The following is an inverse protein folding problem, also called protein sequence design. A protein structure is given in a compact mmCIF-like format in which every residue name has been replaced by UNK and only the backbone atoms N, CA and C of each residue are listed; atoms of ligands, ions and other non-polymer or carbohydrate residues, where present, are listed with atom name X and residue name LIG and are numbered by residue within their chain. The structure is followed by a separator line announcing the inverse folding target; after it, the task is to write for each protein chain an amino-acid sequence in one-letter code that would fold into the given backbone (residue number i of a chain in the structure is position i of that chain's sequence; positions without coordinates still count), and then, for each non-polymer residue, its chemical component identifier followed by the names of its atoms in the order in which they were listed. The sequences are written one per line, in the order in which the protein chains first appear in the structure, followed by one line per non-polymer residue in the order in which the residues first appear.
data_IF_711619397268
#
_entry.id   IF_711619397268
#
_cell.length_a   1.000
_cell.length_b   1.000
_cell.length_c   1.000
_cell.angle_alpha   90.00
_cell.angle_beta   90.00
_cell.angle_gamma   90.00
#
_symmetry.space_group_name_H-M   'P 1'
#
loop_
_entity.id
_entity.type
_entity.pdbx_description
1 polymer ?
#
# COMPACT_ATOMS: atom_id res chain seq x y z
N UNK A 1 -12.64 -17.69 32.15
CA UNK A 1 -12.84 -17.92 31.05
C UNK A 1 -13.76 -17.09 29.81
N UNK A 2 -13.32 -16.65 29.12
CA UNK A 2 -14.43 -15.36 28.54
C UNK A 2 -13.38 -14.17 27.78
N UNK A 3 -12.99 -14.48 27.03
CA UNK A 3 -12.38 -13.57 25.76
C UNK A 3 -11.95 -13.62 24.59
N UNK A 4 -12.17 -15.01 24.19
CA UNK A 4 -11.43 -15.30 22.87
C UNK A 4 -12.26 -15.10 21.69
N UNK A 5 -13.85 -15.63 22.01
CA UNK A 5 -14.76 -14.84 20.97
C UNK A 5 -15.04 -14.13 20.82
N UNK A 6 -15.34 -12.95 21.78
CA UNK A 6 -15.49 -11.49 21.26
C UNK A 6 -14.30 -10.70 20.72
N UNK A 7 -12.60 -11.29 20.79
CA UNK A 7 -11.64 -10.65 20.04
C UNK A 7 -11.99 -11.59 18.73
N UNK A 8 -12.26 -12.64 18.26
CA UNK A 8 -12.71 -13.04 17.14
C UNK A 8 -13.38 -12.43 16.18
N UNK A 9 -14.51 -12.50 17.13
CA UNK A 9 -16.08 -11.48 16.44
C UNK A 9 -15.94 -10.15 15.90
N UNK A 10 -15.12 -9.70 16.51
CA UNK A 10 -14.44 -7.88 16.03
C UNK A 10 -13.71 -7.60 15.50
N UNK A 11 -12.90 -8.93 14.79
CA UNK A 11 -11.76 -9.03 14.24
C UNK A 11 -12.58 -9.09 12.91
N UNK A 12 -13.34 -10.00 12.54
CA UNK A 12 -14.71 -10.60 11.56
C UNK A 12 -15.39 -8.88 10.81
N UNK A 13 -15.78 -8.48 12.06
CA UNK A 13 -16.44 -7.01 11.93
C UNK A 13 -15.43 -5.84 11.42
N UNK A 14 -14.29 -5.76 11.91
CA UNK A 14 -13.57 -4.64 10.65
C UNK A 14 -12.57 -5.25 9.58
N UNK A 15 -12.65 -6.61 9.40
CA UNK A 15 -12.29 -7.08 7.91
C UNK A 15 -13.36 -7.08 6.73
N UNK A 16 -15.08 -7.32 6.96
CA UNK A 16 -15.95 -7.52 6.14
C UNK A 16 -15.87 -6.30 5.34
N UNK A 17 -15.39 -4.71 5.39
CA UNK A 17 -15.72 -3.86 4.41
C UNK A 17 -14.28 -4.17 3.20
N UNK A 18 -13.63 -4.30 3.89
CA UNK A 18 -12.10 -4.66 2.84
C UNK A 18 -12.41 -5.84 2.29
N UNK A 19 -13.47 -6.96 2.91
CA UNK A 19 -13.36 -7.83 1.92
C UNK A 19 -14.49 -7.82 0.70
N UNK A 20 -15.13 -6.85 1.56
CA UNK A 20 -16.34 -6.22 0.25
C UNK A 20 -15.72 -5.38 -1.06
N UNK A 21 -14.65 -4.57 -0.75
CA UNK A 21 -14.09 -3.79 -1.72
C UNK A 21 -13.50 -4.53 -2.50
N UNK A 22 -12.64 -5.87 -1.93
CA UNK A 22 -11.81 -6.34 -2.83
C UNK A 22 -12.58 -7.16 -3.53
N UNK A 23 -13.88 -7.90 -3.12
CA UNK A 23 -15.16 -8.36 -3.81
C UNK A 23 -15.57 -7.98 -5.30
N UNK A 24 -16.04 -6.28 -4.67
CA UNK A 24 -16.70 -5.40 -5.65
C UNK A 24 -15.29 -5.01 -6.62
N UNK A 25 -14.18 -5.08 -5.86
CA UNK A 25 -13.02 -5.06 -7.24
C UNK A 25 -13.07 -5.80 -7.92
N UNK A 26 -13.24 -6.96 -7.64
CA UNK A 26 -13.12 -7.79 -8.76
C UNK A 26 -14.88 -8.13 -9.49
N UNK A 27 -15.32 -8.08 -9.26
CA UNK A 27 -16.81 -7.63 -9.76
C UNK A 27 -16.64 -6.56 -11.04
N UNK A 28 -15.93 -5.43 -10.69
CA UNK A 28 -15.56 -4.67 -11.93
C UNK A 28 -14.51 -5.35 -12.69
N UNK A 29 -13.46 -5.85 -12.23
CA UNK A 29 -12.80 -6.08 -12.87
C UNK A 29 -12.85 -7.10 -13.73
N UNK A 30 -13.79 -8.55 -13.95
CA UNK A 30 -14.96 -9.07 -14.53
C UNK A 30 -15.89 -8.50 -15.51
N UNK A 31 -16.14 -7.58 -14.70
CA UNK A 31 -16.97 -6.97 -15.78
C UNK A 31 -16.86 -6.57 -16.76
N UNK A 32 -15.67 -5.62 -16.58
CA UNK A 32 -14.83 -5.09 -17.70
C UNK A 32 -13.67 -5.58 -18.36
N UNK A 33 -14.10 -7.11 -18.16
CA UNK A 33 -13.06 -7.88 -19.26
C UNK A 33 -11.11 -7.52 -18.71
N UNK A 34 -11.05 -6.75 -17.78
CA UNK A 34 -9.92 -6.87 -17.30
C UNK A 34 -8.81 -7.97 -17.39
N UNK A 35 -7.32 -7.73 -17.99
CA UNK A 35 -6.39 -8.87 -18.03
C UNK A 35 -5.96 -8.45 -16.94
N UNK A 36 -4.59 -9.18 -16.95
CA UNK A 36 -3.24 -8.98 -15.75
C UNK A 36 -2.66 -7.49 -15.30
N UNK A 37 -2.62 -7.41 -16.43
CA UNK A 37 -2.43 -6.07 -16.99
C UNK A 37 -2.84 -4.81 -16.03
N UNK A 38 -4.24 -4.61 -16.52
CA UNK A 38 -4.94 -3.76 -16.28
C UNK A 38 -4.90 -4.04 -15.05
N UNK A 39 -5.25 -5.25 -13.89
CA UNK A 39 -5.28 -4.95 -12.53
C UNK A 39 -4.15 -4.38 -12.19
N UNK A 40 -2.91 -5.05 -12.42
CA UNK A 40 -1.41 -4.30 -12.14
C UNK A 40 -1.49 -2.91 -12.27
N UNK A 41 -2.26 -2.24 -13.05
CA UNK A 41 -1.99 -1.20 -13.55
C UNK A 41 -2.69 0.17 -12.52
N UNK A 42 -4.35 -0.67 -12.39
CA UNK A 42 -5.17 0.01 -11.53
C UNK A 42 -4.54 0.04 -9.84
N UNK A 43 -3.60 -1.01 -9.70
CA UNK A 43 -3.22 -1.10 -8.21
C UNK A 43 -2.21 -0.25 -7.88
N UNK A 44 -1.48 0.01 -8.98
CA UNK A 44 -0.09 1.31 -9.25
C UNK A 44 -1.26 2.35 -8.99
N UNK A 45 -2.13 2.60 -9.91
CA UNK A 45 -2.49 4.06 -9.77
C UNK A 45 -3.18 4.53 -8.53
N UNK A 46 -3.58 3.15 -7.56
CA UNK A 46 -4.30 3.17 -6.25
C UNK A 46 -3.38 3.66 -5.43
N UNK A 47 -2.04 3.06 -5.70
CA UNK A 47 -0.88 3.61 -4.75
C UNK A 47 -0.45 4.55 -4.64
N UNK A 48 0.06 4.79 -5.50
CA UNK A 48 0.10 6.30 -6.31
C UNK A 48 -0.95 7.73 -5.77
N UNK A 49 -2.47 7.51 -6.22
CA UNK A 49 -2.82 8.26 -5.54
C UNK A 49 -3.80 8.25 -4.17
N UNK A 50 -3.86 7.01 -3.97
CA UNK A 50 -4.39 7.08 -2.39
C UNK A 50 -3.50 7.50 -1.50
N UNK A 51 -1.97 6.60 -1.73
CA UNK A 51 -1.09 6.78 -1.00
C UNK A 51 -0.69 8.21 -0.94
N UNK A 52 -0.54 9.24 -1.73
CA UNK A 52 0.07 10.24 -2.02
C UNK A 52 -1.03 11.55 -1.00
N UNK A 53 -2.48 10.61 -1.42
CA UNK A 53 -3.46 11.22 -0.32
C UNK A 53 -3.19 11.41 1.02
N UNK A 54 -2.84 10.21 1.38
CA UNK A 54 -2.60 10.11 2.77
C UNK A 54 -1.09 10.91 3.18
N UNK A 55 -0.15 11.08 2.39
CA UNK A 55 1.04 11.71 2.71
C UNK A 55 0.78 13.13 3.04
N UNK A 56 -0.11 13.72 2.06
CA UNK A 56 -0.73 14.98 2.51
C UNK A 56 -1.84 14.94 3.93
N UNK A 57 -2.52 14.27 3.61
CA UNK A 57 -3.43 14.10 4.80
C UNK A 57 -3.07 13.82 6.32
N UNK A 58 -2.13 13.23 6.68
CA UNK A 58 -0.71 12.82 7.83
C UNK A 58 -0.06 13.77 8.32
N UNK A 59 0.54 14.97 6.78
CA UNK A 59 1.17 16.26 7.36
C UNK A 59 0.60 17.01 7.47
N UNK A 60 -0.87 17.13 6.92
CA UNK A 60 -1.63 18.46 7.20
C UNK A 60 -2.53 18.22 8.69
N UNK A 61 -3.04 16.83 8.88
CA UNK A 61 -3.73 16.82 9.91
C UNK A 61 -2.89 16.99 11.19
N UNK A 62 -1.44 17.06 11.63
CA UNK A 62 -0.19 17.11 12.42
C UNK A 62 -0.40 18.75 12.15
N UNK A 63 -0.09 19.35 10.84
CA UNK A 63 0.65 20.63 11.66
C UNK A 63 -0.52 21.77 11.52
N UNK A 64 -1.70 20.84 11.46
CA UNK A 64 -3.01 22.12 11.26
C UNK A 64 -3.26 23.08 12.81
N UNK A 65 -3.03 24.08 12.89
CA UNK A 65 -2.74 25.31 14.04
C UNK A 65 -1.82 24.91 14.90
N UNK A 66 -0.72 24.42 14.15
CA UNK A 66 0.42 24.44 15.55
C UNK A 66 1.62 24.81 14.09
N UNK A 67 2.06 26.33 14.05
CA UNK A 67 2.84 27.30 13.32
C UNK A 67 3.99 26.57 13.06
N UNK A 68 4.92 26.36 14.24
CA UNK A 68 5.98 25.76 14.43
C UNK A 68 6.43 24.02 13.75
N UNK A 69 5.49 23.53 13.26
CA UNK A 69 4.85 22.19 12.71
C UNK A 69 4.89 22.00 11.26
N UNK A 70 4.35 23.24 10.71
CA UNK A 70 4.25 23.81 9.22
C UNK A 70 5.40 23.84 8.11
N UNK A 71 6.61 24.41 8.94
CA UNK A 71 8.12 24.03 8.12
C UNK A 71 8.65 22.76 7.44
N UNK A 72 8.35 21.99 9.31
CA UNK A 72 8.49 21.02 8.93
C UNK A 72 7.94 20.14 8.10
N UNK A 73 6.47 19.78 7.98
CA UNK A 73 5.84 19.49 7.25
C UNK A 73 6.06 19.63 5.83
N UNK A 74 6.14 20.95 5.67
CA UNK A 74 6.43 21.69 4.46
C UNK A 74 7.67 20.68 4.11
N UNK A 75 8.53 20.33 4.84
CA UNK A 75 9.60 20.43 4.07
C UNK A 75 9.33 18.76 3.79
N UNK A 76 9.07 17.52 4.40
CA UNK A 76 8.06 16.59 4.59
C UNK A 76 7.72 16.00 3.35
N UNK A 77 6.60 17.27 3.42
CA UNK A 77 5.63 16.97 2.37
C UNK A 77 6.86 17.37 0.69
N UNK A 78 7.27 17.88 0.92
CA UNK A 78 8.29 17.99 -0.43
C UNK A 78 9.48 16.60 -0.71
N UNK A 79 9.83 16.37 0.53
CA UNK A 79 10.74 15.20 0.42
C UNK A 79 10.09 14.25 0.05
N UNK A 80 8.77 13.78 0.45
CA UNK A 80 7.88 12.49 0.23
C UNK A 80 7.65 12.75 -1.29
N UNK A 81 7.11 13.60 -1.74
CA UNK A 81 6.55 14.20 -2.94
C UNK A 81 7.94 13.56 -4.17
N UNK A 82 9.02 14.53 -3.99
CA UNK A 82 9.93 13.80 -4.62
C UNK A 82 10.11 12.08 -4.17
N UNK A 83 9.90 11.74 -3.93
CA UNK A 83 10.81 10.17 -2.80
C UNK A 83 9.74 9.09 -3.69
N UNK A 84 8.62 9.13 -3.25
CA UNK A 84 7.34 8.51 -3.28
C UNK A 84 6.94 8.73 -4.98
N UNK A 85 7.01 10.20 -5.45
CA UNK A 85 7.18 10.14 -7.21
C UNK A 85 8.21 9.30 -8.00
N UNK A 86 9.29 9.80 -7.61
CA UNK A 86 10.19 8.94 -8.71
C UNK A 86 10.22 7.33 -8.41
N UNK A 87 9.86 7.18 -7.16
CA UNK A 87 9.92 5.33 -6.93
C UNK A 87 8.55 5.21 -7.57
N UNK A 88 7.88 5.57 -7.79
CA UNK A 88 6.11 4.92 -8.71
C UNK A 88 6.69 5.92 -10.07
N UNK A 89 7.41 6.65 -10.58
CA UNK A 89 7.99 7.12 -11.71
C UNK A 89 8.73 5.36 -11.89
N UNK A 90 10.04 5.44 -11.72
CA UNK A 90 10.52 4.32 -12.14
C UNK A 90 9.60 2.88 -11.96
N UNK A 91 8.41 2.50 -11.23
CA UNK A 91 7.80 1.46 -11.12
C UNK A 91 7.22 1.43 -12.15
N UNK A 92 6.39 2.27 -13.18
CA UNK A 92 5.90 2.42 -14.22
C UNK A 92 6.16 2.28 -15.73
N UNK A 93 8.08 2.78 -15.55
CA UNK A 93 8.22 2.33 -16.51
C UNK A 93 8.62 0.77 -16.72
N UNK A 94 8.85 0.05 -15.51
CA UNK A 94 9.06 -1.63 -15.28
C UNK A 94 7.86 -1.44 -15.94
N UNK A 95 6.50 -1.27 -15.33
CA UNK A 95 5.15 -1.72 -15.40
C UNK A 95 5.12 -2.05 -17.06
N UNK A 96 5.46 -0.86 -17.94
CA UNK A 96 5.33 -0.65 -18.88
C UNK A 96 6.05 -1.58 -20.08
N UNK A 97 7.81 -2.24 -19.83
CA UNK A 97 8.10 -3.34 -20.05
C UNK A 97 7.79 -4.18 -20.33
N UNK A 98 6.91 -4.61 -19.20
CA UNK A 98 6.37 -5.81 -18.76
C UNK A 98 4.55 -6.36 -19.11
N UNK A 99 3.99 -5.40 -18.87
CA UNK A 99 2.49 -5.22 -19.31
C UNK A 99 2.24 -3.70 -20.02
N UNK A 100 2.74 -3.97 -21.48
CA UNK A 100 2.41 -2.14 -22.37
C UNK A 100 1.38 -2.37 -22.36
N UNK A 101 0.44 -1.12 -22.28
CA UNK A 101 -0.57 -0.48 -22.42
C UNK A 101 -1.04 -0.93 -24.16
N UNK A 102 -1.93 -1.28 -24.58
CA UNK A 102 -2.12 -1.72 -25.46
C UNK A 102 -3.18 -0.39 -26.22
N UNK A 103 -3.18 0.15 -27.22
CA UNK A 103 -3.34 1.43 -27.72
C UNK A 103 -2.59 2.52 -28.53
N UNK A 104 -1.27 2.51 -27.55
CA UNK A 104 -0.33 3.83 -28.12
C UNK A 104 0.75 3.39 -27.86
N UNK A 105 1.68 2.93 -29.07
CA UNK A 105 2.92 2.71 -28.54
C UNK A 105 3.68 4.43 -28.47
N UNK A 106 3.71 5.17 -27.57
CA UNK A 106 4.23 6.36 -27.52
C UNK A 106 6.00 6.19 -27.38
N UNK A 107 6.47 6.82 -27.76
CA UNK A 107 8.10 6.82 -28.81
C UNK A 107 8.39 7.67 -27.06
N UNK A 108 8.62 7.18 -25.79
CA UNK A 108 8.67 7.71 -24.88
C UNK A 108 8.16 7.44 -22.95
N UNK A 109 7.25 6.50 -23.34
CA UNK A 109 7.00 5.76 -21.56
C UNK A 109 5.71 5.74 -21.49
N UNK A 110 5.20 4.93 -20.37
CA UNK A 110 3.81 4.83 -20.35
C UNK A 110 2.89 5.61 -20.37
N UNK A 111 1.65 5.95 -21.27
CA UNK A 111 0.52 7.13 -21.56
C UNK A 111 -0.19 6.66 -19.89
N UNK A 112 0.12 8.10 -19.17
CA UNK A 112 -0.54 8.19 -17.62
C UNK A 112 -1.81 8.82 -18.15
N UNK A 113 -2.50 9.34 -18.68
CA UNK A 113 -3.58 9.96 -19.30
C UNK A 113 -4.45 8.84 -19.36
N UNK A 114 -3.86 7.65 -20.26
CA UNK A 114 -4.49 6.68 -20.93
C UNK A 114 -5.00 5.69 -19.33
N UNK A 115 -3.62 5.62 -18.94
CA UNK A 115 -3.54 5.05 -17.15
C UNK A 115 -5.47 5.75 -16.51
N UNK A 116 -5.20 6.90 -16.29
CA UNK A 116 -6.21 7.43 -15.16
C UNK A 116 -7.20 7.32 -16.06
N UNK A 117 -7.46 7.34 -17.25
CA UNK A 117 -8.68 7.19 -18.10
C UNK A 117 -9.91 6.15 -18.00
N UNK A 118 -8.33 4.48 -17.95
CA UNK A 118 -9.24 3.40 -18.10
C UNK A 118 -9.63 3.04 -16.39
N UNK A 119 -8.66 3.31 -14.97
CA UNK A 119 -8.48 3.07 -14.22
C UNK A 119 -8.87 3.75 -13.40
N UNK A 120 -9.06 5.32 -12.93
CA UNK A 120 -9.47 5.83 -12.62
C UNK A 120 -10.85 5.20 -11.51
N UNK A 121 -11.87 4.52 -12.55
CA UNK A 121 -13.41 4.14 -11.60
C UNK A 121 -12.65 3.10 -10.81
N UNK A 122 -11.82 2.84 -10.47
CA UNK A 122 -10.91 1.79 -9.43
C UNK A 122 -10.86 2.67 -8.18
N UNK A 123 -10.72 4.36 -8.26
CA UNK A 123 -10.42 4.62 -6.79
C UNK A 123 -10.96 5.24 -5.97
N UNK A 124 -12.65 5.17 -6.17
CA UNK A 124 -13.70 4.87 -5.08
C UNK A 124 -13.62 3.71 -4.48
N UNK A 125 -13.06 2.74 -5.17
CA UNK A 125 -12.75 1.35 -4.25
C UNK A 125 -11.77 0.99 -3.34
N UNK A 126 -11.06 1.67 -3.91
CA UNK A 126 -9.26 2.17 -3.28
C UNK A 126 -9.39 3.08 -1.93
N UNK A 127 -10.16 3.77 -1.98
CA UNK A 127 -10.21 5.15 -0.89
C UNK A 127 -11.26 4.73 0.14
N UNK A 128 -12.27 3.84 -0.23
CA UNK A 128 -12.90 2.68 0.74
C UNK A 128 -12.50 1.97 1.22
N UNK A 129 -11.73 1.28 0.80
CA UNK A 129 -10.61 -0.03 1.34
C UNK A 129 -9.71 0.52 2.04
N UNK A 130 -8.88 1.94 1.92
CA UNK A 130 -8.06 2.51 2.61
C UNK A 130 -8.56 3.62 3.60
N UNK A 131 -9.77 3.57 3.86
CA UNK A 131 -10.89 4.70 5.00
C UNK A 131 -10.48 4.67 6.27
N UNK A 132 -9.89 3.42 7.02
CA UNK A 132 -9.39 3.44 8.20
C UNK A 132 -7.97 4.59 8.14
N UNK A 133 -7.28 4.18 7.15
CA UNK A 133 -5.75 4.83 7.06
C UNK A 133 -6.04 6.93 7.17
N UNK A 134 -7.22 7.19 6.92
CA UNK A 134 -7.58 8.34 6.63
C UNK A 134 -8.12 9.08 8.41
N UNK A 135 -8.35 7.88 9.08
CA UNK A 135 -8.84 8.48 10.66
C UNK A 135 -7.38 9.22 11.29
N UNK A 136 -7.75 10.09 12.06
CA UNK A 136 -6.87 11.26 13.49
C UNK A 136 -6.67 10.15 14.25
N UNK A 137 -4.83 10.17 14.34
CA UNK A 137 -4.65 9.52 15.13
C UNK A 137 -5.19 10.14 16.44
N UNK A 138 -5.21 9.26 17.64
CA UNK A 138 -5.64 9.37 18.84
C UNK A 138 -4.98 10.51 19.23
N UNK A 139 -4.89 11.27 20.07
CA UNK A 139 -4.35 12.42 20.80
C UNK A 139 -2.98 11.53 21.41
N UNK A 140 -1.72 11.33 21.31
CA UNK A 140 -0.78 10.76 21.91
C UNK A 140 -0.41 11.44 23.36
N UNK A 141 -1.32 10.43 24.36
CA UNK A 141 -1.36 10.42 25.52
C UNK A 141 0.29 9.70 26.07
N UNK A 142 1.45 10.54 25.86
CA UNK A 142 2.68 10.01 26.40
C UNK A 142 2.56 9.52 28.06
N UNK A 143 2.82 8.83 28.22
CA UNK A 143 2.64 8.39 29.72
C UNK A 143 4.24 8.65 30.47
N UNK A 144 4.20 10.23 30.99
CA UNK A 144 5.04 10.73 31.65
C UNK A 144 6.07 9.70 32.84
N UNK A 145 5.23 8.68 33.05
CA UNK A 145 6.47 7.55 34.12
C UNK A 145 7.79 7.41 33.19
N UNK A 146 8.30 7.83 34.63
CA UNK A 146 9.77 7.30 34.65
C UNK A 146 10.60 5.71 34.72
N UNK A 147 9.69 4.91 34.61
CA UNK A 147 10.06 3.63 35.01
C UNK A 147 10.67 3.40 34.23
N UNK A 148 11.75 2.31 33.80
CA UNK A 148 12.91 2.11 33.28
C UNK A 148 11.59 1.28 31.85
N UNK A 149 11.01 0.13 31.82
CA UNK A 149 9.91 -0.53 31.01
C UNK A 149 8.70 0.97 30.00
N UNK A 150 9.15 2.27 30.54
CA UNK A 150 8.28 3.54 29.85
C UNK A 150 9.14 3.87 29.20
N UNK A 151 10.42 3.92 29.72
CA UNK A 151 11.45 4.37 29.26
C UNK A 151 12.18 3.97 27.76
N UNK A 152 12.15 2.48 27.97
CA UNK A 152 12.91 1.90 26.93
C UNK A 152 11.70 1.53 26.16
N UNK A 153 10.08 1.78 26.18
CA UNK A 153 8.82 1.61 25.49
C UNK A 153 8.60 2.83 24.49
N UNK A 154 9.53 3.72 25.43
CA UNK A 154 9.76 4.92 24.94
C UNK A 154 10.87 4.96 23.66
N UNK A 155 11.83 4.69 23.75
CA UNK A 155 12.97 4.45 23.11
C UNK A 155 13.37 3.43 22.25
N UNK A 156 12.10 2.67 22.07
CA UNK A 156 11.92 1.36 20.89
C UNK A 156 10.82 1.72 20.00
N UNK A 157 9.91 2.88 20.42
CA UNK A 157 9.30 3.33 19.66
C UNK A 157 9.95 4.64 18.99
N UNK A 158 11.02 5.51 19.19
CA UNK A 158 11.27 6.49 19.10
C UNK A 158 12.81 6.40 18.10
N UNK A 159 13.22 4.94 18.02
CA UNK A 159 14.80 4.66 17.58
C UNK A 159 14.62 3.55 17.07
N UNK A 160 15.67 3.24 15.67
CA UNK A 160 15.87 2.57 14.80
C UNK A 160 15.23 1.44 14.34
N UNK A 161 15.29 0.46 15.11
CA UNK A 161 14.17 -0.80 14.77
C UNK A 161 12.86 -0.83 14.31
N UNK A 162 12.55 0.62 14.05
CA UNK A 162 11.27 0.98 13.82
C UNK A 162 11.30 1.95 12.01
N UNK A 163 12.57 2.08 12.17
CA UNK A 163 13.36 2.60 10.63
C UNK A 163 13.77 1.35 9.83
N UNK A 164 13.68 0.21 10.27
CA UNK A 164 14.17 -0.49 9.44
C UNK A 164 13.23 -1.52 8.46
N UNK A 165 11.97 -1.60 9.73
CA UNK A 165 10.79 -2.67 9.50
C UNK A 165 10.01 -1.94 7.91
N UNK A 166 10.28 -0.56 7.45
CA UNK A 166 10.16 -0.16 6.28
C UNK A 166 10.75 -0.64 5.16
N UNK A 167 12.41 -0.53 5.69
CA UNK A 167 13.23 -1.05 4.44
C UNK A 167 13.33 -2.26 4.43
N UNK A 168 13.07 -3.23 5.23
CA UNK A 168 12.89 -5.29 4.64
C UNK A 168 11.45 -4.87 4.11
N UNK A 169 10.34 -4.61 4.25
CA UNK A 169 9.40 -4.43 3.33
C UNK A 169 9.55 -4.15 1.87
N UNK A 170 9.91 -3.08 2.21
CA UNK A 170 10.42 -2.74 0.41
C UNK A 170 11.33 -3.91 -0.23
N UNK A 171 12.35 -4.04 0.29
CA UNK A 171 13.42 -5.02 -0.31
C UNK A 171 12.24 -6.12 -0.65
N UNK A 172 11.92 -6.73 0.40
CA UNK A 172 10.91 -7.77 -0.30
C UNK A 172 10.11 -7.66 -1.72
N UNK A 173 9.03 -7.01 -1.44
CA UNK A 173 8.27 -6.06 -2.64
C UNK A 173 9.45 -5.71 -4.07
N UNK A 174 10.45 -5.64 -3.76
CA UNK A 174 11.55 -5.23 -5.08
C UNK A 174 12.13 -6.87 -5.22
N UNK A 175 12.47 -7.95 -3.91
CA UNK A 175 13.02 -9.06 -4.76
C UNK A 175 11.92 -9.86 -5.59
N UNK A 176 10.23 -9.41 -4.97
CA UNK A 176 9.24 -10.32 -5.85
C UNK A 176 9.02 -9.75 -7.02
N UNK A 177 9.21 -8.29 -7.52
CA UNK A 177 9.03 -7.50 -8.61
C UNK A 177 10.28 -8.32 -10.01
N UNK A 178 11.81 -8.06 -9.36
CA UNK A 178 12.58 -8.91 -9.89
C UNK A 178 12.27 -10.15 -10.10
N UNK A 179 11.58 -11.33 -9.23
CA UNK A 179 11.09 -12.91 -9.17
C UNK A 179 10.31 -12.50 -10.78
N UNK A 180 9.07 -11.91 -10.44
CA UNK A 180 8.02 -11.46 -11.54
C UNK A 180 8.67 -11.50 -13.04
N UNK A 181 9.64 -10.70 -13.21
CA UNK A 181 10.23 -10.27 -14.40
C UNK A 181 11.21 -10.87 -14.82
N UNK A 182 11.76 -11.96 -14.32
CA UNK A 182 12.42 -12.86 -14.45
C UNK A 182 11.41 -14.24 -14.99
N UNK A 183 10.24 -14.64 -14.02
CA UNK A 183 9.65 -15.58 -14.43
C UNK A 183 8.84 -15.48 -15.61
N UNK A 184 8.39 -13.74 -15.84
CA UNK A 184 7.99 -14.01 -17.27
C UNK A 184 8.93 -13.62 -18.49
N UNK A 185 10.38 -12.99 -18.48
CA UNK A 185 10.77 -13.47 -19.33
C UNK A 185 11.49 -14.90 -19.85
N UNK A 186 11.67 -15.93 -18.77
CA UNK A 186 11.37 -17.60 -19.05
C UNK A 186 10.05 -17.92 -19.33
N UNK A 187 9.45 -17.33 -19.22
CA UNK A 187 8.00 -17.75 -20.29
C UNK A 187 7.43 -18.85 -19.24
N UNK A 188 7.60 -18.95 -18.19
CA UNK A 188 7.08 -20.24 -17.24
C UNK A 188 5.58 -19.60 -16.74
N UNK A 189 4.57 -19.28 -18.42
CA UNK A 189 3.22 -18.70 -17.61
C UNK A 189 2.70 -20.04 -17.62
N UNK A 190 2.73 -20.25 -16.20
CA UNK A 190 2.16 -21.85 -15.80
C UNK A 190 1.37 -21.02 -14.62
N UNK A 191 0.05 -21.47 -14.29
CA UNK A 191 -1.24 -21.07 -13.29
C UNK A 191 -0.70 -21.39 -11.91
N UNK A 192 0.61 -22.72 -11.77
CA UNK A 192 0.82 -23.15 -10.88
C UNK A 192 2.52 -21.86 -10.35
N UNK A 193 2.67 -21.35 -10.90
CA UNK A 193 3.78 -19.81 -10.67
C UNK A 193 2.71 -18.96 -9.81
N UNK A 194 1.92 -18.65 -10.38
CA UNK A 194 0.48 -17.68 -9.98
C UNK A 194 -0.14 -18.47 -8.78
N UNK A 195 -0.67 -19.52 -8.50
CA UNK A 195 -1.03 -20.08 -7.22
C UNK A 195 0.16 -19.93 -6.14
N UNK A 196 1.38 -20.47 -6.05
CA UNK A 196 2.57 -20.29 -5.15
C UNK A 196 2.52 -18.59 -5.01
N UNK A 197 2.72 -17.76 -5.37
CA UNK A 197 2.79 -16.06 -5.26
C UNK A 197 1.51 -16.10 -4.38
N UNK A 198 0.77 -16.26 -5.14
CA UNK A 198 -0.81 -15.64 -4.58
C UNK A 198 -0.66 -16.01 -2.96
N UNK A 199 -0.21 -17.34 -2.96
CA UNK A 199 -0.46 -17.95 -1.57
C UNK A 199 0.62 -17.44 -0.67
N UNK A 200 1.89 -16.99 -1.09
CA UNK A 200 2.84 -16.21 -0.63
C UNK A 200 2.47 -14.72 0.00
N UNK A 201 1.83 -13.90 -0.95
CA UNK A 201 0.84 -12.88 -1.03
C UNK A 201 0.31 -12.58 -0.30
N UNK A 202 -1.27 -13.16 -0.62
CA UNK A 202 -2.55 -13.06 0.22
C UNK A 202 -2.52 -14.16 1.09
N UNK A 203 -2.17 -15.26 1.16
CA UNK A 203 -2.13 -15.95 2.38
C UNK A 203 -1.83 -15.31 3.57
N UNK A 204 -3.24 -15.37 4.99
CA UNK A 204 -2.39 -14.84 5.95
C UNK A 204 -2.05 -15.28 7.04
N UNK A 205 -0.57 -15.61 6.68
CA UNK A 205 0.30 -16.33 7.36
C UNK A 205 0.27 -16.43 8.74
N UNK A 206 0.10 -15.22 9.68
CA UNK A 206 -0.61 -14.71 10.66
C UNK A 206 -1.77 -15.53 11.31
N UNK A 207 -2.25 -16.25 10.49
CA UNK A 207 -3.29 -17.50 11.36
C UNK A 207 -2.82 -18.62 11.39
N UNK A 208 -1.44 -18.90 10.18
CA UNK A 208 -0.75 -20.43 10.56
C UNK A 208 0.59 -20.33 11.62
N UNK A 209 1.27 -19.24 11.74
CA UNK A 209 2.21 -18.99 12.59
C UNK A 209 1.79 -18.22 13.92
N UNK A 210 1.60 -19.12 14.90
CA UNK A 210 1.57 -18.81 15.81
C UNK A 210 2.35 -17.53 16.66
N UNK A 211 2.33 -16.98 16.62
CA UNK A 211 2.95 -15.53 17.41
C UNK A 211 2.81 -16.11 19.26
#
# INVERSE_FOLDING_TARGET
MGNTANVCENRWLTAWPDALAFVAGLAIARFAGWNTGDLIWSLWLSSLVVGYTMIVWTIFSRAWGRAGEMLGGLFLLAFFTVHFGMFHFVHSMFLEQFFPLDGVRGEGGPDYLEVVARYAIWLPVAFFAERAAFRRPPPRVDNVSVNAGDIEARKARDGGALMMKPYVNVIRLHLLIFFFAFAHAMKWESFAIYAVVYAVYFFPWRLVLKS
#
